data_IF_244046341304
#
_entry.id   IF_244046341304
#
_cell.length_a   1.000
_cell.length_b   1.000
_cell.length_c   1.000
_cell.angle_alpha   90.00
_cell.angle_beta   90.00
_cell.angle_gamma   90.00
#
_symmetry.space_group_name_H-M   'P 1'
#
loop_
_entity.id
_entity.type
_entity.pdbx_description
1 polymer ?
#
# COMPACT_ATOMS: atom_id res chain seq x y z
N UNK A 1 1.99 18.68 -4.02
CA UNK A 1 1.07 16.98 -4.42
C UNK A 1 2.21 16.88 -6.18
N UNK A 2 2.48 15.51 -5.48
CA UNK A 2 3.06 14.62 -6.23
C UNK A 2 2.32 13.78 -6.96
N UNK A 3 2.22 14.28 -8.28
CA UNK A 3 1.60 13.04 -9.32
C UNK A 3 2.10 12.09 -9.69
N UNK A 4 1.87 10.53 -9.46
CA UNK A 4 2.63 9.59 -9.80
C UNK A 4 1.99 9.09 -11.91
N UNK A 5 2.85 10.14 -12.61
CA UNK A 5 2.59 9.23 -13.66
C UNK A 5 3.62 8.21 -14.58
N UNK A 6 3.45 6.94 -14.18
CA UNK A 6 4.25 6.51 -15.28
C UNK A 6 3.39 4.55 -15.09
N UNK A 7 3.22 4.58 -16.30
CA UNK A 7 2.65 3.22 -17.21
C UNK A 7 3.49 1.90 -16.91
N UNK A 8 4.80 2.29 -16.57
CA UNK A 8 5.20 0.81 -16.34
C UNK A 8 6.59 1.30 -15.30
N UNK A 9 6.22 0.66 -14.01
CA UNK A 9 7.53 0.45 -13.20
C UNK A 9 8.22 -0.65 -13.16
N UNK A 10 9.13 -0.94 -14.10
CA UNK A 10 10.05 -2.00 -14.54
C UNK A 10 11.34 -1.91 -13.90
N UNK A 11 11.51 -0.96 -12.68
CA UNK A 11 12.34 -1.27 -11.44
C UNK A 11 11.57 -0.30 -10.57
N UNK A 12 11.87 -1.92 -8.92
CA UNK A 12 10.83 -1.11 -8.24
C UNK A 12 11.07 0.26 -7.51
N UNK A 13 10.14 1.52 -7.00
CA UNK A 13 10.09 2.52 -6.32
C UNK A 13 10.06 1.64 -5.01
N UNK A 14 10.77 1.42 -4.17
CA UNK A 14 11.37 0.51 -2.68
C UNK A 14 10.73 1.46 -1.78
N UNK A 15 11.12 3.28 -2.19
CA UNK A 15 10.25 4.18 -1.10
C UNK A 15 9.79 4.97 -2.27
N UNK A 16 8.31 5.50 -1.33
CA UNK A 16 8.09 7.02 -2.28
C UNK A 16 8.79 8.08 -1.12
N UNK A 17 9.33 8.52 -1.44
CA UNK A 17 9.75 10.33 -1.06
C UNK A 17 8.58 10.99 -0.10
N UNK A 18 8.12 10.68 1.01
CA UNK A 18 7.07 11.37 1.16
C UNK A 18 7.20 12.45 2.72
N UNK A 19 6.61 12.89 3.28
CA UNK A 19 7.00 13.78 4.46
C UNK A 19 5.33 14.14 4.65
N UNK A 20 5.16 14.44 6.31
CA UNK A 20 3.91 14.99 6.77
C UNK A 20 3.00 15.74 6.04
N UNK A 21 1.95 14.85 6.15
CA UNK A 21 1.35 16.48 5.16
C UNK A 21 1.07 15.94 3.44
N UNK A 22 2.20 15.20 3.03
CA UNK A 22 1.76 14.90 1.85
C UNK A 22 0.56 14.41 1.19
N UNK A 23 0.12 14.84 -0.08
CA UNK A 23 -1.04 13.74 -1.18
C UNK A 23 -0.07 13.41 -2.32
N UNK A 24 -0.01 12.18 -2.24
CA UNK A 24 0.75 11.41 -3.23
C UNK A 24 -0.79 10.97 -4.22
N UNK A 25 -0.93 11.21 -5.54
CA UNK A 25 -2.01 10.44 -6.25
C UNK A 25 -1.63 10.03 -7.28
N UNK A 26 -2.31 9.06 -7.19
CA UNK A 26 -1.94 7.72 -8.15
C UNK A 26 -2.86 7.50 -9.57
N UNK A 27 -2.24 7.89 -10.37
CA UNK A 27 -3.01 7.91 -11.77
C UNK A 27 -3.21 6.57 -12.40
N UNK A 28 -4.68 6.24 -13.02
CA UNK A 28 -5.10 5.03 -13.51
C UNK A 28 -3.80 4.34 -14.60
N UNK A 29 -3.40 3.01 -13.67
CA UNK A 29 -2.41 2.36 -14.51
C UNK A 29 -2.63 0.74 -14.08
N UNK A 30 -1.62 -0.32 -14.44
CA UNK A 30 -1.73 -1.28 -13.60
C UNK A 30 0.44 -1.01 -13.12
N UNK A 31 0.13 -0.79 -11.86
CA UNK A 31 1.60 -1.01 -11.37
C UNK A 31 2.06 -2.58 -10.79
N UNK A 32 2.88 -3.08 -11.57
CA UNK A 32 3.10 -4.37 -11.66
C UNK A 32 4.36 -4.47 -10.71
N UNK A 33 4.41 -5.04 -9.66
CA UNK A 33 5.59 -5.28 -9.43
C UNK A 33 6.29 -7.27 -9.95
N UNK A 34 7.51 -7.13 -10.32
CA UNK A 34 8.02 -8.06 -10.58
C UNK A 34 9.38 -9.20 -9.92
N UNK A 35 9.58 -10.51 -10.36
CA UNK A 35 10.62 -10.80 -9.71
C UNK A 35 10.30 -11.14 -8.07
N UNK A 36 11.19 -11.24 -6.88
CA UNK A 36 10.95 -10.89 -5.66
C UNK A 36 10.51 -9.78 -4.57
N UNK A 37 10.19 -8.83 -5.55
CA UNK A 37 9.36 -7.80 -5.11
C UNK A 37 8.29 -7.80 -4.39
N UNK A 38 8.22 -6.67 -3.36
CA UNK A 38 6.97 -6.02 -3.20
C UNK A 38 7.33 -4.56 -2.84
N UNK A 39 6.44 -4.06 -2.54
CA UNK A 39 6.11 -2.40 -2.60
C UNK A 39 6.12 -2.15 -1.22
N UNK A 40 7.43 -1.76 -0.77
CA UNK A 40 7.77 -1.26 0.47
C UNK A 40 7.30 0.07 1.02
N UNK A 41 6.66 0.50 1.44
CA UNK A 41 6.30 1.92 2.03
C UNK A 41 6.74 1.97 4.09
N UNK A 42 7.09 3.43 3.86
CA UNK A 42 7.26 3.61 5.39
C UNK A 42 6.66 5.23 5.70
N UNK A 43 5.49 5.30 5.97
CA UNK A 43 4.87 6.15 5.94
C UNK A 43 4.56 6.93 7.22
N UNK A 44 5.65 8.19 7.73
CA UNK A 44 5.65 8.80 9.28
C UNK A 44 4.94 10.10 9.13
N UNK A 45 3.57 10.32 9.00
CA UNK A 45 2.84 11.94 9.47
C UNK A 45 2.65 11.87 10.44
N UNK A 46 1.98 13.59 10.64
CA UNK A 46 1.51 13.19 11.71
C UNK A 46 0.41 13.51 12.16
N UNK A 47 -0.50 13.27 12.81
CA UNK A 47 -1.63 13.69 13.86
C UNK A 47 -2.30 14.69 13.00
N UNK A 48 -2.13 16.08 12.95
CA UNK A 48 -2.84 16.84 11.76
C UNK A 48 -2.18 17.01 10.73
N UNK A 49 -1.42 16.88 9.92
CA UNK A 49 -1.19 16.30 8.72
C UNK A 49 -0.12 14.79 8.73
N UNK A 50 -1.54 14.01 8.24
CA UNK A 50 -1.01 12.74 7.44
C UNK A 50 -0.48 12.63 6.30
N UNK A 51 0.05 11.41 5.87
CA UNK A 51 0.35 10.86 4.41
C UNK A 51 -0.65 10.60 3.98
N UNK A 52 -1.19 10.74 2.61
CA UNK A 52 -2.31 10.44 1.85
C UNK A 52 -2.21 10.06 0.70
N UNK A 53 -2.14 8.47 0.61
CA UNK A 53 -1.60 7.87 -0.77
C UNK A 53 -3.37 7.71 -1.40
N UNK A 54 -3.51 8.06 -2.69
CA UNK A 54 -5.59 8.05 -2.88
C UNK A 54 -5.04 8.03 -4.44
N UNK A 55 -5.98 7.38 -4.89
CA UNK A 55 -7.10 7.49 -6.58
C UNK A 55 -6.73 8.48 -6.93
N UNK A 56 -6.39 9.26 -8.05
CA UNK A 56 -6.74 10.53 -8.92
C UNK A 56 -8.32 10.44 -9.25
N UNK A 57 -9.55 11.49 -8.98
CA UNK A 57 -10.10 11.89 -9.20
C UNK A 57 -11.02 11.09 -10.97
N UNK A 58 -11.78 11.41 -11.09
CA UNK A 58 -12.65 10.84 -12.49
C UNK A 58 -11.96 10.05 -13.48
N UNK A 59 -11.42 8.88 -12.74
CA UNK A 59 -10.98 7.71 -13.29
C UNK A 59 -11.07 6.18 -12.49
N UNK A 60 -11.10 5.00 -13.67
CA UNK A 60 -11.16 3.95 -13.00
C UNK A 60 -10.01 3.66 -12.05
N UNK A 61 -9.82 2.96 -10.95
CA UNK A 61 -8.98 3.09 -9.37
C UNK A 61 -8.08 2.08 -9.99
N UNK A 62 -6.26 2.91 -9.40
CA UNK A 62 -5.37 2.57 -9.79
C UNK A 62 -4.93 0.86 -9.05
N UNK A 63 -4.32 -0.14 -9.92
CA UNK A 63 -4.18 -1.62 -9.46
C UNK A 63 -2.53 -1.85 -9.49
N UNK A 64 -2.58 -2.22 -8.02
CA UNK A 64 -1.14 -2.65 -7.79
C UNK A 64 -1.08 -4.63 -8.17
N UNK A 65 -0.32 -4.93 -8.70
CA UNK A 65 -0.57 -6.35 -9.38
C UNK A 65 0.93 -6.86 -8.84
N UNK A 66 0.62 -7.77 -8.11
CA UNK A 66 1.98 -8.79 -7.75
C UNK A 66 1.92 -9.29 -8.95
N UNK A 67 3.34 -9.94 -9.42
CA UNK A 67 2.94 -11.10 -10.57
C UNK A 67 3.66 -12.16 -10.02
N UNK A 68 3.75 -12.78 -9.10
CA UNK A 68 4.67 -13.65 -8.05
C UNK A 68 4.47 -14.75 -8.00
N UNK A 69 4.76 -15.44 -9.08
CA UNK A 69 4.40 -16.74 -9.22
C UNK A 69 5.24 -18.09 -8.71
N UNK A 70 5.24 -18.31 -7.58
CA UNK A 70 6.11 -19.36 -6.59
C UNK A 70 6.40 -19.07 -5.02
N UNK A 71 6.66 -19.91 -4.28
CA UNK A 71 6.55 -20.22 -3.11
C UNK A 71 6.93 -19.66 -1.31
N UNK A 72 7.65 -18.45 -1.96
CA UNK A 72 8.02 -17.54 -1.24
C UNK A 72 6.77 -16.58 -0.68
N UNK A 73 6.05 -16.83 -0.15
CA UNK A 73 5.23 -16.02 1.06
C UNK A 73 5.59 -14.48 0.68
N UNK A 74 5.60 -13.82 -0.64
CA UNK A 74 5.57 -12.41 -0.45
C UNK A 74 4.16 -11.91 -0.23
N UNK A 75 4.22 -10.87 0.29
CA UNK A 75 2.95 -9.35 0.20
C UNK A 75 3.12 -8.93 -1.27
N UNK A 76 1.86 -8.24 -1.12
CA UNK A 76 1.67 -7.25 -2.54
C UNK A 76 2.37 -6.04 -1.73
N UNK A 77 2.06 -5.31 -0.65
CA UNK A 77 2.58 -4.60 0.01
C UNK A 77 2.96 -5.08 1.19
N UNK A 78 4.26 -4.46 1.45
CA UNK A 78 4.37 -3.84 3.42
C UNK A 78 4.19 -2.59 3.24
N UNK A 79 3.68 -2.11 4.70
CA UNK A 79 3.50 -0.74 4.79
C UNK A 79 3.83 -0.50 6.26
N UNK A 80 4.38 0.09 6.93
CA UNK A 80 4.93 0.63 8.47
C UNK A 80 4.95 2.31 7.93
N UNK A 81 4.57 2.63 9.59
CA UNK A 81 4.66 4.09 10.09
C UNK A 81 3.48 4.96 10.93
N UNK A 82 3.75 5.96 10.66
CA UNK A 82 2.58 6.34 11.60
C UNK A 82 1.28 7.59 11.20
N UNK A 83 -0.12 7.75 11.32
CA UNK A 83 -0.72 8.84 10.55
C UNK A 83 -0.78 8.99 9.20
N UNK A 84 -1.19 7.58 8.66
CA UNK A 84 -1.54 7.64 7.24
C UNK A 84 -2.59 7.11 6.56
N UNK A 85 -2.96 7.64 5.03
CA UNK A 85 -4.39 7.37 4.42
C UNK A 85 -3.90 6.40 3.64
N UNK A 86 -4.43 5.09 2.96
CA UNK A 86 -4.49 4.73 1.91
C UNK A 86 -5.79 4.69 1.14
N UNK A 87 -5.82 5.28 -0.14
CA UNK A 87 -7.60 5.40 -0.55
C UNK A 87 -7.63 4.90 -1.73
N UNK A 88 -8.83 4.30 -2.33
CA UNK A 88 -8.82 4.01 -3.45
C UNK A 88 -8.66 2.76 -4.27
N UNK A 89 -7.31 1.99 -3.55
CA UNK A 89 -6.49 1.01 -4.48
C UNK A 89 -7.01 -0.02 -4.43
N UNK A 90 -6.67 -0.75 -5.48
CA UNK A 90 -7.02 -2.50 -6.16
C UNK A 90 -5.38 -2.95 -6.06
N UNK A 91 -5.58 -3.81 -4.85
CA UNK A 91 -4.31 -4.95 -5.07
C UNK A 91 -4.87 -6.44 -5.35
N UNK A 92 -3.92 -6.74 -6.33
CA UNK A 92 -4.24 -8.19 -6.23
C UNK A 92 -2.73 -9.17 -7.05
N UNK A 93 -3.02 -10.33 -7.09
CA UNK A 93 -2.73 -11.36 -7.90
C UNK A 93 -0.84 -12.01 -6.92
N UNK A 94 -1.28 -11.15 -5.89
CA UNK A 94 -0.06 -11.66 -5.06
C UNK A 94 0.06 -13.21 -4.06
N UNK A 95 1.15 -13.08 -3.57
CA UNK A 95 0.94 -14.46 -2.79
C UNK A 95 -0.03 -14.41 -1.52
N UNK A 96 0.34 -13.19 -0.45
CA UNK A 96 -0.30 -12.39 0.60
C UNK A 96 -0.80 -10.90 0.26
N UNK A 97 -2.05 -10.15 0.44
CA UNK A 97 -1.97 -8.81 0.09
C UNK A 97 -1.42 -7.44 0.80
N UNK A 98 -1.75 -6.93 2.05
CA UNK A 98 -1.35 -6.12 2.61
C UNK A 98 -1.01 -6.25 3.88
N UNK A 99 0.91 -6.20 4.15
CA UNK A 99 1.33 -6.30 5.55
C UNK A 99 1.34 -5.18 5.95
N UNK A 100 0.95 -4.63 7.27
CA UNK A 100 1.26 -3.80 7.89
C UNK A 100 2.41 -4.56 8.88
N UNK A 101 3.66 -3.66 8.68
CA UNK A 101 5.12 -3.97 9.19
C UNK A 101 6.03 -3.80 8.15
N UNK A 102 7.58 -4.48 8.72
CA UNK A 102 7.85 -4.90 9.94
C UNK A 102 7.88 -4.26 10.67
N UNK A 103 7.38 -2.87 11.56
CA UNK A 103 7.48 -1.77 12.44
C UNK A 103 6.17 -1.97 12.88
N UNK A 104 6.00 -1.24 14.33
CA UNK A 104 4.72 -0.61 15.37
C UNK A 104 4.10 0.20 14.06
N UNK A 105 2.52 -0.05 14.28
CA UNK A 105 2.49 1.24 13.05
C UNK A 105 0.94 1.61 13.97
N UNK A 106 0.77 2.78 13.72
CA UNK A 106 -0.56 3.61 14.50
C UNK A 106 -0.86 5.03 13.91
N UNK A 107 -2.10 4.79 13.44
CA UNK A 107 -3.29 5.95 13.63
C UNK A 107 -3.33 5.73 11.51
N UNK A 108 -3.55 4.30 11.58
CA UNK A 108 -3.69 3.71 9.84
C UNK A 108 -4.88 4.02 9.32
N UNK A 109 -5.42 4.44 7.98
CA UNK A 109 -6.39 4.04 7.35
C UNK A 109 -6.44 3.77 5.95
N UNK A 110 -7.41 2.52 6.11
CA UNK A 110 -7.22 1.94 4.47
C UNK A 110 -8.98 2.33 4.38
N UNK A 111 -8.99 3.30 2.99
CA UNK A 111 -10.52 3.50 2.67
C UNK A 111 -10.56 3.26 1.82
N UNK A 112 -11.59 2.19 1.45
CA UNK A 112 -12.60 2.11 -0.27
C UNK A 112 -11.41 1.28 -0.83
N UNK A 113 -10.45 0.64 -0.16
CA UNK A 113 -9.75 -0.28 -0.99
C UNK A 113 -9.47 -1.74 -1.14
N UNK A 114 -9.38 -2.19 -1.94
CA UNK A 114 -9.99 -3.54 -2.62
C UNK A 114 -8.57 -4.92 -2.86
N UNK A 115 -8.62 -5.20 -1.98
CA UNK A 115 -7.93 -6.98 -2.09
C UNK A 115 -8.43 -7.99 -2.14
N UNK A 116 -7.88 -8.72 -3.76
CA UNK A 116 -8.77 -9.49 -4.37
C UNK A 116 -7.96 -10.84 -5.21
N UNK A 117 -7.95 -12.03 -5.37
CA UNK A 117 -7.57 -12.86 -6.02
C UNK A 117 -5.58 -12.92 -5.29
N UNK A 118 -5.61 -12.64 -4.16
CA UNK A 118 -4.61 -13.60 -3.30
C UNK A 118 -4.71 -15.31 -2.95
N UNK A 119 -3.04 -15.30 -3.14
CA UNK A 119 -3.62 -16.88 -2.59
C UNK A 119 -3.50 -17.38 -1.22
N UNK A 120 -3.06 -16.04 -0.41
CA UNK A 120 -3.32 -16.27 1.07
C UNK A 120 -4.33 -15.23 1.63
N UNK A 121 -3.69 -14.76 3.04
CA UNK A 121 -3.87 -14.05 3.55
C UNK A 121 -4.66 -12.14 2.69
N UNK A 122 -5.00 -11.51 2.39
CA UNK A 122 -5.54 -10.18 1.91
C UNK A 122 -5.07 -9.20 2.86
N UNK A 123 -4.85 -9.23 4.11
CA UNK A 123 -4.50 -8.20 4.89
C UNK A 123 -4.13 -8.87 6.16
N UNK A 124 -3.09 -8.94 6.73
CA UNK A 124 -2.21 -9.44 8.02
C UNK A 124 -1.74 -7.61 8.69
N UNK A 125 -1.42 -8.36 10.37
CA UNK A 125 -0.89 -7.32 11.36
C UNK A 125 -0.03 -8.60 12.09
N UNK A 126 0.93 -9.28 12.13
CA UNK A 126 1.24 -10.53 12.54
C UNK A 126 2.59 -10.34 13.18
N UNK A 127 3.18 -9.34 12.47
CA UNK A 127 4.90 -9.56 13.14
C UNK A 127 4.73 -9.76 14.90
N UNK A 128 5.80 -10.29 14.91
CA UNK A 128 6.01 -10.60 16.36
C UNK A 128 6.94 -9.42 16.99
N UNK A 129 5.75 -9.08 18.39
CA UNK A 129 6.81 -7.66 18.66
C UNK A 129 6.62 -6.63 18.55
N UNK A 130 5.99 -6.28 17.59
CA UNK A 130 4.82 -5.24 17.10
C UNK A 130 3.48 -4.92 17.74
N UNK A 131 3.17 -3.29 17.82
CA UNK A 131 2.00 -2.69 18.12
C UNK A 131 1.39 -2.26 16.88
N UNK A 132 0.33 -2.34 16.75
CA UNK A 132 -1.18 -2.23 15.42
C UNK A 132 -2.20 -1.59 16.41
N UNK A 133 -2.17 -0.22 16.87
CA UNK A 133 -2.93 0.70 17.11
C UNK A 133 -3.82 1.94 16.28
N UNK A 134 -5.03 1.62 16.54
CA UNK A 134 -6.04 2.31 15.65
C UNK A 134 -6.07 2.47 14.42
N UNK A 135 -5.95 0.85 13.30
CA UNK A 135 -6.11 0.38 12.48
C UNK A 135 -7.46 0.56 11.47
N UNK A 136 -7.76 1.38 11.20
CA UNK A 136 -9.37 1.52 10.64
C UNK A 136 -9.02 1.27 9.03
N UNK A 137 -10.13 -0.23 9.08
CA UNK A 137 -10.70 -0.49 7.44
C UNK A 137 -11.73 -0.13 7.42
N UNK A 138 -12.21 0.79 6.15
CA UNK A 138 -13.48 1.60 5.70
C UNK A 138 -13.83 1.47 4.53
N UNK A 139 -15.38 1.14 4.08
CA UNK A 139 -15.62 1.37 2.92
C UNK A 139 -16.61 2.79 2.46
N UNK A 140 -15.91 3.77 2.49
CA UNK A 140 -16.73 5.54 2.31
C UNK A 140 -17.05 5.46 1.04
#
# INVERSE_FOLDING_TARGET
MTVFSSSTVTTTPTTIPTSAGDVAVMQYSIYVTSGFGYFQLNLNGNRTTPIIIQEAPNQPRPIIQCLQTGTSAQHIMNIQGSNFMIKGIVFTKGSRGIRIGPSTTKNAIFDNIYIYNTTGTSFSADDVANEYVHITLRNS
#
